data_IF_726848552841
#
_entry.id   IF_726848552841
#
_cell.length_a   1.000
_cell.length_b   1.000
_cell.length_c   1.000
_cell.angle_alpha   90.00
_cell.angle_beta   90.00
_cell.angle_gamma   90.00
#
_symmetry.space_group_name_H-M   'P 1'
#
loop_
_entity.id
_entity.type
_entity.pdbx_description
1 polymer ?
#
# COMPACT_ATOMS: atom_id res chain seq x y z
N UNK A 1 -56.42 -49.26 -21.09
CA UNK A 1 -55.38 -50.14 -19.97
C UNK A 1 -53.64 -50.66 -20.52
N UNK A 2 -53.99 -51.01 -21.73
CA UNK A 2 -52.44 -51.77 -22.27
C UNK A 2 -51.07 -50.22 -22.88
N UNK A 3 -51.78 -49.69 -23.36
CA UNK A 3 -50.96 -48.27 -23.50
C UNK A 3 -50.07 -47.68 -22.62
N UNK A 4 -51.00 -47.46 -21.37
CA UNK A 4 -50.35 -46.90 -20.13
C UNK A 4 -49.33 -48.05 -19.58
N UNK A 5 -49.40 -49.29 -19.49
CA UNK A 5 -48.62 -50.18 -19.25
C UNK A 5 -47.12 -49.78 -19.83
N UNK A 6 -46.71 -49.71 -21.08
CA UNK A 6 -45.87 -49.48 -22.09
C UNK A 6 -45.03 -48.27 -21.70
N UNK A 7 -45.79 -47.51 -21.04
CA UNK A 7 -45.25 -46.23 -21.13
C UNK A 7 -44.39 -46.15 -19.57
N UNK A 8 -44.79 -46.73 -18.51
CA UNK A 8 -44.02 -47.40 -17.39
C UNK A 8 -42.86 -47.88 -17.51
N UNK A 9 -42.82 -48.71 -18.33
CA UNK A 9 -41.91 -50.14 -18.59
C UNK A 9 -40.41 -48.89 -19.71
N UNK A 10 -41.47 -48.30 -20.37
CA UNK A 10 -40.36 -47.33 -21.21
C UNK A 10 -39.54 -45.97 -20.15
N UNK A 11 -40.08 -45.87 -19.08
CA UNK A 11 -39.31 -44.68 -17.47
C UNK A 11 -38.59 -45.34 -17.28
N UNK A 12 -38.69 -46.61 -16.57
CA UNK A 12 -38.17 -47.80 -15.72
C UNK A 12 -36.70 -47.66 -16.36
N UNK A 13 -36.97 -47.94 -17.34
CA UNK A 13 -34.92 -48.07 -18.40
C UNK A 13 -33.98 -46.94 -18.47
N UNK A 14 -34.43 -45.57 -17.50
CA UNK A 14 -33.65 -44.80 -17.67
C UNK A 14 -32.59 -44.33 -16.53
N UNK A 15 -33.01 -45.22 -15.42
CA UNK A 15 -32.18 -44.60 -14.05
C UNK A 15 -31.20 -45.64 -13.87
N UNK A 16 -30.38 -46.64 -15.11
CA UNK A 16 -29.08 -46.87 -14.62
C UNK A 16 -27.92 -46.56 -15.60
N UNK A 17 -27.68 -45.33 -14.85
CA UNK A 17 -26.70 -45.38 -15.48
C UNK A 17 -25.52 -44.09 -14.16
N UNK A 18 -25.37 -44.25 -13.11
CA UNK A 18 -25.08 -43.78 -12.43
C UNK A 18 -23.33 -44.88 -12.09
N UNK A 19 -22.80 -44.65 -12.56
CA UNK A 19 -21.25 -45.86 -12.74
C UNK A 19 -20.22 -44.32 -11.36
N UNK A 20 -20.51 -44.60 -10.23
CA UNK A 20 -19.70 -44.24 -9.41
C UNK A 20 -18.14 -44.47 -9.65
N UNK A 21 -17.05 -44.08 -9.91
CA UNK A 21 -16.35 -44.22 -9.65
C UNK A 21 -15.43 -43.12 -8.57
N UNK A 22 -15.49 -43.57 -7.60
CA UNK A 22 -14.79 -43.46 -6.38
C UNK A 22 -13.58 -42.89 -6.67
N UNK A 23 -12.84 -41.54 -7.22
CA UNK A 23 -12.59 -40.98 -7.31
C UNK A 23 -11.76 -40.85 -5.88
N UNK A 24 -11.09 -41.12 -4.76
CA UNK A 24 -10.46 -41.09 -3.73
C UNK A 24 -10.18 -39.34 -4.11
N UNK A 25 -10.47 -38.67 -2.64
CA UNK A 25 -9.99 -37.41 -2.87
C UNK A 25 -8.54 -37.25 -2.46
N UNK A 26 -7.90 -37.02 -3.52
CA UNK A 26 -6.24 -36.96 -3.14
C UNK A 26 -6.29 -35.20 -2.06
N UNK A 27 -5.45 -36.37 -1.06
CA UNK A 27 -5.15 -35.72 0.64
C UNK A 27 -4.56 -34.37 -0.27
N UNK A 28 -5.17 -33.17 0.11
CA UNK A 28 -4.03 -32.00 -0.43
C UNK A 28 -3.35 -31.76 0.74
N UNK A 29 -1.94 -32.67 0.69
CA UNK A 29 -1.27 -32.89 1.34
C UNK A 29 -0.54 -31.48 1.35
N UNK A 30 -0.59 -30.28 2.08
CA UNK A 30 -0.04 -29.07 2.27
C UNK A 30 1.37 -29.00 3.12
N UNK A 31 2.48 -29.77 1.73
CA UNK A 31 3.57 -29.94 2.46
C UNK A 31 4.15 -28.79 2.47
N UNK A 32 4.39 -28.25 4.07
CA UNK A 32 4.34 -27.69 4.69
C UNK A 32 6.39 -27.36 4.63
N UNK A 33 6.86 -28.03 3.12
CA UNK A 33 8.65 -27.88 3.27
C UNK A 33 8.40 -26.41 3.44
N UNK A 34 9.01 -26.28 4.68
CA UNK A 34 9.85 -25.00 4.82
C UNK A 34 10.55 -24.68 3.66
N UNK A 35 10.33 -23.86 2.81
CA UNK A 35 11.00 -23.32 2.17
C UNK A 35 11.37 -22.75 2.69
N UNK A 36 12.94 -22.87 3.02
CA UNK A 36 14.33 -21.83 3.66
C UNK A 36 13.99 -20.57 3.30
N UNK A 37 12.90 -19.98 3.89
CA UNK A 37 13.10 -18.40 3.32
C UNK A 37 14.25 -18.14 4.07
N UNK A 38 15.49 -18.03 3.24
CA UNK A 38 16.58 -17.68 2.83
C UNK A 38 16.24 -15.66 3.70
N UNK A 39 16.57 -15.71 4.96
CA UNK A 39 16.12 -14.92 5.92
C UNK A 39 17.18 -13.74 5.08
N UNK A 40 16.46 -13.06 3.85
CA UNK A 40 16.71 -11.82 3.59
C UNK A 40 16.34 -10.98 4.64
N UNK A 41 17.47 -11.10 5.65
CA UNK A 41 17.67 -10.29 6.63
C UNK A 41 17.61 -9.13 6.33
N UNK A 42 16.30 -8.14 6.68
CA UNK A 42 17.00 -6.82 8.01
C UNK A 42 17.27 -5.47 7.20
N UNK A 43 18.28 -5.72 5.79
CA UNK A 43 18.81 -4.84 4.49
C UNK A 43 17.75 -4.14 4.13
N UNK A 44 16.28 -4.69 3.73
CA UNK A 44 15.32 -3.79 2.88
C UNK A 44 14.70 -2.87 3.79
N UNK A 45 15.35 -2.41 5.26
CA UNK A 45 14.52 -1.35 5.80
C UNK A 45 15.11 -0.05 6.18
N UNK A 46 16.11 -0.25 5.42
CA UNK A 46 17.32 1.13 5.89
C UNK A 46 16.86 1.49 3.98
N UNK A 47 15.85 1.93 3.60
CA UNK A 47 15.20 2.55 2.28
C UNK A 47 16.05 3.58 2.26
N UNK A 48 16.93 4.02 1.75
CA UNK A 48 18.45 5.16 1.71
C UNK A 48 18.11 6.30 2.35
N UNK A 49 18.46 6.09 3.77
CA UNK A 49 18.08 7.44 4.34
C UNK A 49 19.18 8.59 3.04
N UNK A 50 18.01 9.57 2.81
CA UNK A 50 19.30 10.85 1.94
C UNK A 50 18.35 12.06 2.37
N UNK A 51 18.81 13.04 3.05
CA UNK A 51 18.52 14.13 3.64
C UNK A 51 19.13 15.70 2.48
N UNK A 52 19.80 14.95 1.48
CA UNK A 52 20.33 15.76 0.23
C UNK A 52 19.28 15.57 -0.69
N UNK A 53 18.53 14.84 -1.22
CA UNK A 53 17.62 14.63 -2.02
C UNK A 53 16.05 15.59 -2.02
N UNK A 54 16.48 16.40 -2.28
CA UNK A 54 15.36 17.19 -2.88
C UNK A 54 13.67 16.67 -3.17
N UNK A 55 14.15 15.90 -4.69
CA UNK A 55 13.01 15.46 -5.00
C UNK A 55 12.55 16.08 -5.69
N UNK A 56 11.50 16.29 -6.77
CA UNK A 56 11.47 16.73 -8.19
C UNK A 56 9.96 17.25 -8.13
N UNK A 57 10.20 18.71 -7.93
CA UNK A 57 8.58 19.66 -7.41
C UNK A 57 8.58 20.87 -7.52
N UNK A 58 7.71 21.76 -7.11
CA UNK A 58 7.66 23.49 -6.72
C UNK A 58 8.79 23.81 -5.61
N UNK A 59 9.29 22.78 -4.50
CA UNK A 59 9.60 22.99 -3.76
C UNK A 59 11.15 23.06 -3.30
N UNK A 60 11.88 23.94 -3.74
CA UNK A 60 13.26 24.18 -3.62
C UNK A 60 13.84 24.51 -1.94
N UNK A 61 13.29 25.03 -1.02
CA UNK A 61 13.81 25.02 -0.05
C UNK A 61 12.68 25.51 1.00
N UNK A 62 13.06 24.69 2.03
CA UNK A 62 12.27 24.89 3.32
C UNK A 62 12.70 24.71 4.62
N UNK A 63 12.67 26.28 4.90
CA UNK A 63 13.02 26.39 6.15
C UNK A 63 12.13 26.59 7.04
N UNK A 64 12.18 25.90 8.57
CA UNK A 64 11.93 25.09 9.58
C UNK A 64 12.08 26.41 10.26
N UNK A 65 11.19 27.15 11.49
CA UNK A 65 11.57 27.87 12.41
C UNK A 65 11.85 26.45 13.81
N UNK A 66 13.09 27.14 14.91
CA UNK A 66 13.36 26.52 15.63
C UNK A 66 12.22 25.52 16.45
N UNK A 67 11.18 26.66 16.81
CA UNK A 67 9.87 26.20 17.51
C UNK A 67 8.43 25.99 16.26
N UNK A 68 8.07 24.99 16.87
CA UNK A 68 6.95 24.32 15.97
C UNK A 68 5.55 25.36 16.38
N UNK A 69 5.33 25.92 14.78
CA UNK A 69 4.26 26.28 14.74
C UNK A 69 2.95 25.57 15.13
N UNK A 70 2.61 25.44 16.71
CA UNK A 70 0.85 24.65 16.75
C UNK A 70 0.07 24.81 16.24
N UNK A 71 -0.48 26.03 15.58
CA UNK A 71 -1.41 26.57 14.81
C UNK A 71 -1.30 25.74 13.08
N UNK A 72 -0.62 25.97 12.73
CA UNK A 72 -0.19 25.23 11.18
C UNK A 72 0.06 23.96 11.79
N UNK A 73 0.83 22.89 12.37
CA UNK A 73 1.03 21.66 13.10
C UNK A 73 -0.72 20.90 12.89
N UNK A 74 -1.56 21.62 13.82
CA UNK A 74 -2.89 21.37 14.23
C UNK A 74 -4.01 21.12 12.82
N UNK A 75 -3.46 22.49 11.89
CA UNK A 75 -4.24 22.21 10.20
C UNK A 75 -3.14 21.16 9.36
N UNK A 76 -2.37 20.77 9.65
CA UNK A 76 -1.24 19.76 9.18
C UNK A 76 -2.08 18.62 9.10
N UNK A 77 -2.61 18.50 11.26
CA UNK A 77 -3.02 16.92 11.49
C UNK A 77 -4.47 16.82 10.78
N UNK A 78 -5.44 17.87 10.81
CA UNK A 78 -6.79 18.03 10.19
C UNK A 78 -6.30 17.09 9.37
N UNK A 79 -5.68 17.78 8.25
CA UNK A 79 -5.55 17.91 6.87
C UNK A 79 -4.99 16.21 6.50
N UNK A 80 -4.10 15.38 7.25
CA UNK A 80 -3.53 14.43 6.95
C UNK A 80 -4.69 13.44 7.39
N UNK A 81 -5.77 13.50 8.64
CA UNK A 81 -6.24 12.63 8.99
C UNK A 81 -7.44 12.73 7.89
N UNK A 82 -7.42 13.47 7.24
CA UNK A 82 -8.59 13.79 5.79
C UNK A 82 -8.22 13.01 4.74
N UNK A 83 -7.14 13.28 4.40
CA UNK A 83 -6.50 13.29 3.26
C UNK A 83 -5.45 12.00 2.85
N UNK A 84 -4.96 11.83 4.24
CA UNK A 84 -3.88 10.64 4.23
C UNK A 84 -3.76 9.11 4.53
N UNK A 85 -4.79 9.33 6.00
CA UNK A 85 -5.11 8.06 6.76
C UNK A 85 -5.84 7.09 6.03
N UNK A 86 -6.33 6.69 5.13
CA UNK A 86 -6.47 5.94 4.25
C UNK A 86 -5.51 4.80 4.01
N UNK A 87 -4.08 5.58 3.64
CA UNK A 87 -3.09 4.50 2.97
C UNK A 87 -1.81 4.99 3.76
N UNK A 88 -2.08 5.76 4.91
CA UNK A 88 -0.64 6.42 5.84
C UNK A 88 -1.65 6.77 7.37
N UNK A 89 -0.07 5.69 8.32
CA UNK A 89 0.00 6.33 9.91
C UNK A 89 1.01 6.72 9.49
N UNK A 90 0.72 7.77 11.39
CA UNK A 90 1.65 8.32 11.84
C UNK A 90 2.84 7.34 12.50
N UNK A 91 2.33 5.98 13.41
CA UNK A 91 3.34 5.81 13.99
C UNK A 91 3.88 4.42 13.58
N UNK A 92 3.26 3.59 12.31
CA UNK A 92 3.14 2.22 12.03
C UNK A 92 3.03 2.49 9.85
N UNK A 93 3.88 1.24 9.76
CA UNK A 93 3.51 1.17 8.11
C UNK A 93 1.85 0.58 8.30
N UNK A 94 1.17 1.03 7.17
CA UNK A 94 -0.06 0.21 6.87
C UNK A 94 0.30 0.61 4.87
N UNK A 95 -0.72 0.97 3.78
CA UNK A 95 -0.21 0.78 2.81
C UNK A 95 0.76 1.30 2.04
N UNK A 96 0.88 2.87 2.67
CA UNK A 96 2.28 3.17 2.60
C UNK A 96 3.19 3.77 4.06
N UNK A 97 4.53 4.70 3.48
CA UNK A 97 5.54 4.43 4.92
C UNK A 97 4.58 5.32 5.88
N UNK A 98 5.28 4.77 7.53
CA UNK A 98 4.96 5.59 8.40
C UNK A 98 5.37 6.81 8.42
N UNK A 99 4.39 8.20 8.87
CA UNK A 99 5.36 9.53 8.73
C UNK A 99 5.98 9.57 10.44
N UNK A 100 5.93 9.28 11.54
CA UNK A 100 6.86 9.20 12.55
C UNK A 100 8.58 9.13 12.37
N UNK A 101 9.23 10.10 12.19
CA UNK A 101 10.77 10.40 11.94
C UNK A 101 11.26 10.35 10.60
N UNK A 102 9.78 11.16 9.63
CA UNK A 102 10.37 11.31 8.10
C UNK A 102 11.49 12.06 7.85
N UNK A 103 11.95 13.36 9.07
CA UNK A 103 13.29 13.76 8.37
C UNK A 103 14.05 13.36 9.47
N UNK A 104 14.32 12.01 9.59
CA UNK A 104 15.29 11.72 9.64
C UNK A 104 15.92 10.80 8.75
N UNK A 105 14.60 10.63 7.70
CA UNK A 105 14.99 9.79 6.30
C UNK A 105 15.09 10.86 5.45
N UNK A 106 14.41 11.66 5.09
CA UNK A 106 13.83 12.58 4.15
C UNK A 106 14.25 14.00 4.24
N UNK A 107 14.27 14.86 3.13
CA UNK A 107 14.80 16.40 3.51
C UNK A 107 13.16 16.71 3.51
N UNK A 108 12.80 18.01 4.23
CA UNK A 108 11.26 18.77 4.40
C UNK A 108 11.20 18.87 2.54
N UNK A 109 11.98 19.08 1.75
CA UNK A 109 11.38 19.52 0.37
C UNK A 109 11.23 18.47 -0.62
N UNK A 110 11.83 17.01 -0.13
CA UNK A 110 10.91 15.74 -0.66
C UNK A 110 9.91 15.38 -0.25
N UNK A 111 9.45 15.24 1.38
CA UNK A 111 8.35 15.20 1.65
C UNK A 111 7.79 16.21 0.63
N UNK A 112 7.49 17.26 0.73
CA UNK A 112 6.49 18.23 0.32
C UNK A 112 6.65 18.01 -1.27
N UNK A 113 7.48 17.96 -2.20
CA UNK A 113 7.09 17.51 -3.53
C UNK A 113 6.75 16.07 -3.59
N UNK A 114 6.91 14.92 -2.83
CA UNK A 114 6.31 13.60 -3.22
C UNK A 114 4.75 13.65 -2.84
N UNK A 115 4.10 14.75 -2.08
CA UNK A 115 2.81 14.98 -1.60
C UNK A 115 2.48 15.90 -2.60
N UNK A 116 2.59 16.70 -3.63
CA UNK A 116 2.79 17.98 -4.66
C UNK A 116 2.83 17.52 -5.88
N UNK A 117 3.48 16.25 -6.42
CA UNK A 117 4.08 15.75 -7.40
C UNK A 117 4.23 14.22 -7.53
N UNK A 118 3.63 13.58 -6.90
CA UNK A 118 3.51 12.01 -6.86
C UNK A 118 4.03 11.29 -8.37
N UNK A 119 3.21 11.79 -9.11
CA UNK A 119 2.94 11.38 -10.36
C UNK A 119 4.86 11.30 -10.95
N UNK A 120 5.52 12.35 -10.59
CA UNK A 120 7.09 12.55 -11.56
C UNK A 120 7.67 11.94 -10.90
N UNK A 121 7.26 12.12 -9.10
CA UNK A 121 8.74 11.53 -8.31
C UNK A 121 8.79 10.04 -8.81
N UNK A 122 7.49 9.50 -8.70
CA UNK A 122 7.89 7.69 -8.71
C UNK A 122 8.07 7.25 -9.86
N UNK A 123 7.96 8.09 -11.11
CA UNK A 123 9.01 7.42 -12.22
C UNK A 123 9.99 8.21 -12.40
N UNK A 124 11.00 9.61 -11.84
CA UNK A 124 11.99 9.99 -12.16
C UNK A 124 13.05 10.15 -10.91
N UNK A 125 12.54 10.15 -9.64
CA UNK A 125 13.08 10.12 -8.24
C UNK A 125 13.55 8.49 -8.03
N UNK A 126 14.60 8.64 -7.49
CA UNK A 126 15.41 7.21 -7.13
C UNK A 126 14.84 6.57 -6.06
N UNK A 127 14.51 7.78 -5.02
CA UNK A 127 13.77 7.16 -3.57
C UNK A 127 12.38 6.95 -3.82
N UNK A 128 11.78 7.57 -4.25
CA UNK A 128 10.51 7.26 -4.63
C UNK A 128 10.26 6.01 -5.83
N UNK A 129 10.87 5.90 -6.71
CA UNK A 129 11.05 4.59 -7.34
C UNK A 129 11.24 3.09 -6.39
N UNK A 130 12.53 3.21 -5.47
CA UNK A 130 12.71 2.46 -4.70
C UNK A 130 11.86 2.22 -3.83
N UNK A 131 10.63 2.89 -2.98
CA UNK A 131 9.27 3.44 -2.47
C UNK A 131 8.26 2.36 -2.99
N UNK A 132 7.84 2.83 -3.94
CA UNK A 132 7.28 2.58 -4.88
C UNK A 132 7.45 0.77 -5.11
N UNK A 133 8.32 0.39 -5.43
CA UNK A 133 8.91 -1.30 -5.29
C UNK A 133 8.48 -1.83 -4.44
N UNK A 134 9.29 -1.10 -3.00
CA UNK A 134 8.81 -1.50 -1.68
C UNK A 134 7.29 -1.80 -1.21
N UNK A 135 6.39 -1.11 -1.54
CA UNK A 135 5.41 -0.94 -0.90
C UNK A 135 4.27 -1.36 -2.62
N UNK A 136 4.80 -2.52 -3.05
CA UNK A 136 4.22 -3.37 -3.76
C UNK A 136 3.66 -2.65 -4.93
N UNK A 137 4.18 -1.89 -5.60
CA UNK A 137 4.07 -0.74 -6.65
C UNK A 137 2.25 -0.03 -6.26
N UNK A 138 1.83 0.08 -5.19
CA UNK A 138 0.69 0.96 -5.05
C UNK A 138 1.48 2.22 -5.33
N UNK A 139 0.83 3.08 -5.96
CA UNK A 139 0.93 4.39 -6.20
C UNK A 139 0.61 5.43 -5.42
N UNK A 140 0.83 6.11 -4.96
CA UNK A 140 0.19 7.58 -4.00
C UNK A 140 -0.02 8.64 -5.42
N UNK A 141 -1.49 8.59 -4.92
CA UNK A 141 -2.74 9.83 -5.27
C UNK A 141 -1.97 10.88 -5.58
N UNK A 142 -2.23 11.90 -6.05
CA UNK A 142 -2.14 13.27 -6.31
C UNK A 142 -3.22 13.74 -5.10
N UNK A 143 -3.34 14.68 -4.23
CA UNK A 143 -4.26 15.66 -3.37
C UNK A 143 -4.25 16.17 -3.62
N UNK A 144 -3.96 16.83 -4.44
CA UNK A 144 -4.49 18.64 -5.57
C UNK A 144 -4.39 19.33 -3.71
N UNK A 145 -3.82 19.13 -3.37
CA UNK A 145 -3.25 19.88 -2.37
C UNK A 145 -2.36 21.60 -2.75
N UNK A 146 -2.59 22.32 -1.86
CA UNK A 146 -1.94 23.49 -2.30
C UNK A 146 -0.24 23.50 -1.65
N UNK A 147 0.93 24.57 -2.14
CA UNK A 147 1.57 24.62 -1.46
C UNK A 147 1.37 24.83 0.51
N UNK A 148 0.81 25.77 0.67
CA UNK A 148 0.18 25.61 2.11
C UNK A 148 -0.18 25.07 2.63
N UNK A 149 -1.19 24.31 2.17
CA UNK A 149 -1.24 22.73 2.80
C UNK A 149 -0.66 22.03 2.59
N UNK A 150 0.12 21.52 2.31
CA UNK A 150 1.59 20.99 2.08
C UNK A 150 2.76 21.21 2.74
N UNK A 151 2.56 22.26 3.27
CA UNK A 151 3.34 23.27 4.38
C UNK A 151 3.19 23.03 5.75
N UNK A 152 1.43 23.18 5.88
CA UNK A 152 1.53 22.51 7.08
C UNK A 152 1.31 21.21 7.14
N UNK A 153 0.73 20.15 6.78
CA UNK A 153 1.31 18.62 6.32
C UNK A 153 2.76 18.16 7.11
N UNK A 154 3.83 19.66 5.95
CA UNK A 154 5.09 19.54 6.69
C UNK A 154 5.42 20.05 8.35
N UNK A 155 4.87 20.66 8.94
CA UNK A 155 4.95 21.39 10.22
C UNK A 155 4.51 20.33 11.62
N UNK A 156 2.73 19.24 10.75
CA UNK A 156 2.96 18.18 11.66
C UNK A 156 3.91 17.24 11.60
N UNK A 157 4.39 16.76 10.67
CA UNK A 157 5.22 15.99 10.55
C UNK A 157 6.59 16.01 11.39
N UNK A 158 6.74 17.39 11.69
CA UNK A 158 7.75 17.25 12.92
C UNK A 158 6.89 17.61 14.38
N UNK A 159 5.97 17.07 14.44
CA UNK A 159 5.44 16.76 15.79
C UNK A 159 5.62 15.34 15.77
N UNK A 160 5.86 14.21 15.13
CA UNK A 160 5.39 12.70 14.98
C UNK A 160 7.47 12.56 15.36
#
# INVERSE_FOLDING_TARGET
MKKLLLYFLIFSSLLISCGNEKKSPEKFTYDRTQAKTKVISKEIQTSQIDLNNKGIGPIKNVVFSDEIDESLAENGKNMFNLKCTACHNADRRLIGPQMKGIYDRRSPEWVMNIILNPEQMIKEDPIAIALLKEYNNIIMLNQNLSEEETRALAEYFRTL
#
